data_IF_098441569012
#
_entry.id   IF_098441569012
#
_cell.length_a   1.000
_cell.length_b   1.000
_cell.length_c   1.000
_cell.angle_alpha   90.00
_cell.angle_beta   90.00
_cell.angle_gamma   90.00
#
_symmetry.space_group_name_H-M   'P 1'
#
loop_
_entity.id
_entity.type
_entity.pdbx_description
1 polymer ?
#
# COMPACT_ATOMS: atom_id res chain seq x y z
N UNK A 1 13.97 -15.39 -70.60
CA UNK A 1 13.58 -14.09 -69.71
C UNK A 1 14.14 -12.92 -69.89
N UNK A 2 13.96 -11.69 -70.24
CA UNK A 2 14.99 -10.49 -70.75
C UNK A 2 15.24 -10.16 -69.52
N UNK A 3 16.78 -9.89 -69.52
CA UNK A 3 17.64 -9.32 -68.89
C UNK A 3 16.84 -7.93 -67.72
N UNK A 4 16.09 -7.03 -67.90
CA UNK A 4 15.69 -6.27 -67.58
C UNK A 4 14.74 -7.20 -66.28
N UNK A 5 13.73 -7.88 -66.41
CA UNK A 5 13.25 -8.76 -65.85
C UNK A 5 13.82 -9.41 -64.31
N UNK A 6 15.03 -9.86 -64.69
CA UNK A 6 15.99 -10.14 -63.58
C UNK A 6 16.73 -9.26 -62.83
N UNK A 7 16.93 -8.21 -63.59
CA UNK A 7 17.57 -7.20 -62.36
C UNK A 7 16.53 -6.64 -61.61
N UNK A 8 15.10 -6.13 -62.21
CA UNK A 8 14.23 -6.18 -61.74
C UNK A 8 13.72 -6.97 -60.29
N UNK A 9 13.99 -8.12 -60.28
CA UNK A 9 13.73 -9.02 -58.99
C UNK A 9 14.52 -9.25 -58.11
N UNK A 10 15.46 -8.95 -58.40
CA UNK A 10 17.18 -8.89 -57.51
C UNK A 10 16.77 -7.10 -57.00
N UNK A 11 16.58 -6.12 -57.33
CA UNK A 11 16.41 -4.79 -56.50
C UNK A 11 15.26 -5.02 -55.47
N UNK A 12 14.07 -5.85 -56.19
CA UNK A 12 12.59 -5.77 -55.73
C UNK A 12 12.82 -6.90 -54.23
N UNK A 13 14.07 -7.56 -54.46
CA UNK A 13 14.47 -8.85 -53.32
C UNK A 13 15.24 -7.80 -52.19
N UNK A 14 16.29 -6.93 -52.75
CA UNK A 14 17.25 -5.97 -51.68
C UNK A 14 15.97 -4.73 -51.29
N UNK A 15 14.83 -4.54 -51.71
CA UNK A 15 14.18 -3.65 -50.97
C UNK A 15 13.19 -4.51 -50.03
N UNK A 16 12.79 -5.66 -49.92
CA UNK A 16 12.19 -6.41 -49.09
C UNK A 16 13.30 -6.74 -48.34
N UNK A 17 14.22 -7.17 -48.18
CA UNK A 17 15.61 -7.21 -47.37
C UNK A 17 15.70 -5.91 -46.40
N UNK A 18 16.25 -5.17 -47.22
CA UNK A 18 16.25 -3.81 -46.30
C UNK A 18 15.14 -3.34 -45.44
N UNK A 19 14.16 -3.20 -45.78
CA UNK A 19 12.49 -2.84 -45.29
C UNK A 19 12.37 -4.28 -44.18
N UNK A 20 12.70 -5.29 -44.35
CA UNK A 20 12.75 -6.45 -42.73
C UNK A 20 13.50 -6.06 -41.91
N UNK A 21 14.90 -6.02 -42.33
CA UNK A 21 15.55 -4.74 -40.89
C UNK A 21 15.32 -3.89 -40.65
N UNK A 22 14.62 -2.81 -41.40
CA UNK A 22 14.35 -1.86 -40.39
C UNK A 22 13.19 -1.81 -39.82
N UNK A 23 12.49 -2.51 -40.16
CA UNK A 23 11.24 -3.02 -39.58
C UNK A 23 11.04 -3.65 -38.09
N UNK A 24 12.30 -4.54 -38.23
CA UNK A 24 12.93 -5.62 -37.10
C UNK A 24 13.18 -4.81 -36.41
N UNK A 25 14.35 -3.75 -36.30
CA UNK A 25 15.37 -3.15 -35.39
C UNK A 25 14.57 -1.67 -34.81
N UNK A 26 13.31 -1.23 -35.46
CA UNK A 26 12.33 -0.28 -34.82
C UNK A 26 11.48 -1.20 -33.72
N UNK A 27 11.15 -2.61 -34.35
CA UNK A 27 10.28 -3.45 -33.44
C UNK A 27 10.98 -3.63 -32.52
N UNK A 28 12.40 -3.87 -32.19
CA UNK A 28 12.83 -4.25 -31.18
C UNK A 28 12.76 -2.90 -30.14
N UNK A 29 13.47 -1.71 -30.98
CA UNK A 29 13.61 -0.76 -30.01
C UNK A 29 12.83 0.03 -29.50
N UNK A 30 11.23 -0.28 -30.06
CA UNK A 30 10.15 0.44 -29.54
C UNK A 30 9.93 -0.40 -28.30
N UNK A 31 10.29 -2.09 -28.62
CA UNK A 31 10.20 -3.72 -27.15
C UNK A 31 10.70 -2.58 -26.17
N UNK A 32 12.33 -2.14 -26.24
CA UNK A 32 12.75 -1.67 -24.95
C UNK A 32 12.72 -0.67 -24.28
N UNK A 33 12.01 0.37 -25.37
CA UNK A 33 11.67 1.79 -24.65
C UNK A 33 10.03 1.95 -24.02
N UNK A 34 9.34 0.83 -24.57
CA UNK A 34 8.12 0.52 -23.53
C UNK A 34 8.50 -0.14 -22.84
N UNK A 35 8.99 -1.32 -22.46
CA UNK A 35 9.40 -2.14 -21.25
C UNK A 35 10.23 -1.14 -20.18
N UNK A 36 11.38 -0.25 -21.16
CA UNK A 36 11.82 0.55 -19.65
C UNK A 36 11.37 1.60 -19.17
N UNK A 37 9.59 2.26 -19.84
CA UNK A 37 9.17 3.12 -19.30
C UNK A 37 8.02 2.79 -18.61
N UNK A 38 7.29 1.07 -18.97
CA UNK A 38 6.33 0.60 -17.95
C UNK A 38 7.36 0.26 -16.50
N UNK A 39 9.13 -0.34 -16.74
CA UNK A 39 9.51 -0.40 -15.31
C UNK A 39 9.66 0.87 -14.72
N UNK A 40 10.15 1.82 -14.95
CA UNK A 40 10.06 3.08 -14.63
C UNK A 40 9.06 3.62 -13.74
N UNK A 41 8.00 3.53 -14.61
CA UNK A 41 6.51 3.73 -13.96
C UNK A 41 6.31 3.01 -12.99
N UNK A 42 6.09 1.62 -13.02
CA UNK A 42 6.03 0.70 -11.53
C UNK A 42 6.91 0.92 -10.86
N UNK A 43 7.94 1.17 -10.87
CA UNK A 43 9.04 1.56 -9.51
C UNK A 43 8.84 3.21 -8.82
N UNK A 44 8.30 3.90 -10.02
CA UNK A 44 7.59 4.84 -9.43
C UNK A 44 5.92 4.92 -8.46
N UNK A 45 4.92 3.71 -9.19
CA UNK A 45 4.15 3.91 -8.40
C UNK A 45 4.79 3.36 -6.81
N UNK A 46 5.87 2.68 -7.16
CA UNK A 46 6.03 1.24 -5.89
C UNK A 46 5.77 2.02 -4.77
N UNK A 47 7.09 3.04 -5.18
CA UNK A 47 7.89 3.97 -4.57
C UNK A 47 6.71 4.98 -3.32
N UNK A 48 5.57 5.23 -4.61
CA UNK A 48 4.40 6.57 -4.09
C UNK A 48 3.12 5.75 -3.41
N UNK A 49 3.54 3.97 -3.76
CA UNK A 49 2.74 3.69 -2.28
C UNK A 49 2.66 3.07 -1.48
N UNK A 50 4.75 2.86 -1.32
CA UNK A 50 5.32 2.54 0.04
C UNK A 50 5.36 3.83 0.93
N UNK A 51 5.49 5.38 0.36
CA UNK A 51 5.21 6.60 0.83
C UNK A 51 4.00 6.69 1.40
N UNK A 52 2.82 6.50 1.18
CA UNK A 52 1.43 6.58 1.22
C UNK A 52 1.23 5.48 2.73
N UNK A 53 1.64 4.24 2.40
CA UNK A 53 1.87 3.27 3.72
C UNK A 53 2.41 3.95 4.40
N UNK A 54 3.63 4.02 4.63
CA UNK A 54 4.43 4.42 5.51
C UNK A 54 3.98 6.22 6.43
N UNK A 55 3.61 6.68 5.63
CA UNK A 55 2.53 7.86 5.84
C UNK A 55 1.41 7.46 7.37
N UNK A 56 0.70 6.33 6.34
CA UNK A 56 -0.71 5.97 7.10
C UNK A 56 -0.55 5.30 8.67
N UNK A 57 1.00 4.25 8.50
CA UNK A 57 1.59 3.80 9.78
C UNK A 57 1.45 4.92 10.59
N UNK A 58 2.58 5.74 9.83
CA UNK A 58 2.88 7.21 11.07
C UNK A 58 1.68 7.92 12.18
N UNK A 59 0.61 8.03 10.82
CA UNK A 59 -0.38 8.45 11.22
C UNK A 59 -1.22 7.79 12.58
N UNK A 60 -1.02 6.58 12.36
CA UNK A 60 -1.73 5.39 13.14
C UNK A 60 -0.84 5.81 14.69
N UNK A 61 0.03 5.42 14.54
CA UNK A 61 1.21 5.62 15.68
C UNK A 61 0.87 6.95 16.31
N UNK A 62 1.63 7.80 15.67
CA UNK A 62 0.86 9.83 16.67
C UNK A 62 -0.79 9.56 16.78
N UNK A 63 -1.69 8.88 16.18
CA UNK A 63 -3.16 8.67 16.85
C UNK A 63 -3.40 7.90 18.16
N UNK A 64 -2.56 6.93 17.79
CA UNK A 64 -2.24 5.94 19.18
C UNK A 64 -0.99 6.73 20.31
N UNK A 65 0.06 7.75 20.07
CA UNK A 65 0.50 8.10 21.07
C UNK A 65 -0.52 9.44 21.68
N UNK A 66 -1.45 9.80 20.90
CA UNK A 66 -2.72 10.88 21.21
C UNK A 66 -4.00 10.41 22.51
N UNK A 67 -4.34 9.13 21.98
CA UNK A 67 -4.78 8.48 22.74
C UNK A 67 -4.06 7.80 24.21
N UNK A 68 -3.28 7.31 24.08
CA UNK A 68 -2.30 7.22 25.40
C UNK A 68 -2.28 8.45 26.20
N UNK A 69 -2.00 9.84 25.69
CA UNK A 69 -1.80 10.96 26.29
C UNK A 69 -2.92 11.15 27.16
N UNK A 70 -4.13 10.99 26.14
CA UNK A 70 -5.69 11.21 26.85
C UNK A 70 -5.75 10.10 28.26
N UNK A 71 -5.42 8.74 27.77
CA UNK A 71 -5.78 7.70 28.75
C UNK A 71 -4.84 7.72 29.75
N UNK A 72 -3.33 8.41 30.18
CA UNK A 72 -2.81 8.32 30.74
C UNK A 72 -3.51 10.10 31.99
N UNK A 73 -4.46 11.35 31.55
CA UNK A 73 -4.41 12.20 32.14
C UNK A 73 -5.57 11.43 32.55
N UNK A 74 -6.67 10.71 32.18
CA UNK A 74 -7.71 9.92 32.66
C UNK A 74 -7.22 9.31 33.98
N UNK A 75 -6.30 8.32 33.87
CA UNK A 75 -5.64 8.19 34.92
C UNK A 75 -4.92 8.38 36.26
N UNK A 76 -4.43 9.58 35.41
CA UNK A 76 -4.10 10.20 36.78
C UNK A 76 -4.57 11.29 37.65
N UNK A 77 -5.96 11.11 37.72
CA UNK A 77 -6.97 12.24 38.24
C UNK A 77 -7.32 11.04 39.59
N UNK A 78 -6.38 10.09 39.98
CA UNK A 78 -6.66 8.98 41.20
C UNK A 78 -7.84 8.14 41.16
N UNK A 79 -8.47 8.31 40.05
CA UNK A 79 -9.74 7.31 39.39
C UNK A 79 -9.00 6.13 39.29
N UNK A 80 -9.85 4.99 40.33
CA UNK A 80 -9.40 3.80 39.85
C UNK A 80 -10.61 3.56 38.31
N UNK A 81 -9.34 2.82 37.64
CA UNK A 81 -9.66 2.14 36.34
C UNK A 81 -11.04 1.97 36.02
N UNK A 82 -11.86 2.71 35.81
CA UNK A 82 -13.54 2.33 35.61
C UNK A 82 -13.79 1.53 34.07
N UNK A 83 -13.36 -0.06 33.35
CA UNK A 83 -13.56 -0.12 32.08
C UNK A 83 -14.65 0.08 31.23
N UNK A 84 -15.85 0.43 31.68
CA UNK A 84 -17.22 1.18 30.73
C UNK A 84 -16.64 2.39 30.69
N UNK A 85 -16.05 3.37 31.60
CA UNK A 85 -15.17 4.84 31.05
C UNK A 85 -14.42 4.64 29.85
N UNK A 86 -13.32 3.99 29.92
CA UNK A 86 -12.01 3.56 28.92
C UNK A 86 -12.68 3.21 27.89
N UNK A 87 -14.12 2.08 27.69
CA UNK A 87 -14.79 1.89 26.67
C UNK A 87 -15.33 2.83 25.68
N UNK A 88 -16.08 3.91 26.68
CA UNK A 88 -16.67 5.33 26.17
C UNK A 88 -15.66 6.17 25.26
N UNK A 89 -14.57 6.23 26.47
CA UNK A 89 -13.03 7.00 25.63
C UNK A 89 -12.87 6.68 24.59
N UNK A 90 -12.71 5.04 24.35
CA UNK A 90 -11.98 4.30 23.35
C UNK A 90 -13.40 4.48 22.37
N UNK A 91 -14.55 4.47 22.35
CA UNK A 91 -15.46 4.29 21.32
C UNK A 91 -15.87 5.92 20.97
N UNK A 92 -15.42 6.91 21.59
CA UNK A 92 -15.69 8.35 21.50
C UNK A 92 -14.31 8.68 20.32
N UNK A 93 -12.74 8.26 20.89
CA UNK A 93 -11.82 8.49 19.92
C UNK A 93 -11.98 7.63 18.09
N UNK A 94 -12.57 6.34 18.54
CA UNK A 94 -12.88 5.60 17.07
C UNK A 94 -13.54 6.55 16.69
N UNK A 95 -14.94 7.09 16.73
CA UNK A 95 -16.16 7.82 16.36
C UNK A 95 -15.42 9.48 15.54
N UNK A 96 -14.43 9.76 16.38
CA UNK A 96 -13.55 10.86 15.90
C UNK A 96 -12.83 10.34 14.69
N UNK A 97 -12.22 9.02 14.89
CA UNK A 97 -11.04 8.92 14.22
C UNK A 97 -11.33 7.66 13.24
N UNK A 98 -12.29 8.15 12.10
CA UNK A 98 -12.65 6.63 11.48
C UNK A 98 -11.68 5.62 10.61
N UNK A 99 -10.28 6.16 10.94
CA UNK A 99 -9.61 4.91 10.74
C UNK A 99 -9.41 4.28 10.94
N UNK A 100 -10.41 3.74 12.54
CA UNK A 100 -10.00 2.50 13.41
C UNK A 100 -10.98 1.99 13.18
N UNK A 101 -11.39 0.76 12.33
CA UNK A 101 -12.24 -0.71 12.82
C UNK A 101 -12.89 -0.40 13.91
N UNK A 102 -11.85 -0.76 14.96
CA UNK A 102 -12.20 -0.82 16.71
C UNK A 102 -11.06 -0.52 17.29
N UNK A 103 -11.06 -0.16 18.59
CA UNK A 103 -10.13 0.20 19.53
C UNK A 103 -10.18 -1.08 20.47
N UNK A 104 -8.86 -1.55 21.35
CA UNK A 104 -9.05 -2.37 22.45
C UNK A 104 -8.15 -1.70 23.40
N UNK A 105 -8.21 -1.98 24.89
CA UNK A 105 -7.70 -1.85 25.67
C UNK A 105 -7.27 -2.92 26.41
N UNK A 106 -5.90 -3.54 26.77
CA UNK A 106 -5.43 -5.03 27.67
C UNK A 106 -4.45 -4.40 28.90
N UNK A 107 -4.68 -5.31 29.33
CA UNK A 107 -3.63 -5.36 30.51
C UNK A 107 -2.23 -6.38 30.20
N UNK A 108 -1.50 -6.12 30.75
CA UNK A 108 -0.25 -6.91 30.55
C UNK A 108 -0.21 -8.33 30.54
N UNK A 109 -1.42 -9.08 31.11
CA UNK A 109 -1.54 -10.62 30.71
C UNK A 109 -2.64 -10.97 29.17
N UNK A 110 -2.31 -9.71 28.38
CA UNK A 110 -3.22 -9.38 27.22
C UNK A 110 -4.69 -10.00 27.55
N UNK A 111 -5.30 -9.60 28.98
CA UNK A 111 -6.88 -9.66 29.10
C UNK A 111 -7.50 -8.48 28.28
N UNK A 112 -8.64 -8.72 27.42
CA UNK A 112 -9.28 -7.29 27.09
C UNK A 112 -9.88 -6.66 27.71
N UNK A 113 -9.51 -5.74 28.79
CA UNK A 113 -10.71 -4.69 29.88
C UNK A 113 -11.61 -4.28 29.20
N UNK A 114 -11.04 -3.24 27.81
CA UNK A 114 -12.17 -2.70 27.22
C UNK A 114 -12.05 -2.84 25.55
N UNK A 115 -13.39 -2.46 25.05
CA UNK A 115 -13.34 -2.50 23.33
C UNK A 115 -14.18 -1.17 23.24
N UNK A 116 -13.65 -0.61 21.88
CA UNK A 116 -14.81 0.91 21.65
C UNK A 116 -16.25 -0.09 20.85
N UNK A 117 -16.37 -1.56 20.56
CA UNK A 117 -17.46 -1.57 20.02
C UNK A 117 -17.90 -2.84 21.10
N UNK A 118 -17.50 -3.29 22.47
CA UNK A 118 -17.87 -4.12 23.24
C UNK A 118 -17.73 -5.95 23.20
N UNK A 119 -16.85 -6.09 21.40
CA UNK A 119 -16.65 -7.18 21.18
C UNK A 119 -15.33 -8.13 22.04
N UNK A 120 -15.31 -9.29 22.63
CA UNK A 120 -14.58 -9.99 23.30
C UNK A 120 -13.99 -9.74 24.71
N UNK A 121 -14.84 -8.43 25.49
CA UNK A 121 -14.06 -8.42 26.58
C UNK A 121 -13.84 -9.58 27.25
N UNK A 122 -12.88 -9.40 28.22
CA UNK A 122 -12.52 -10.18 29.58
C UNK A 122 -11.86 -11.88 28.86
N UNK A 123 -11.63 -11.81 27.47
CA UNK A 123 -10.94 -12.88 27.08
C UNK A 123 -9.17 -12.53 26.93
N UNK A 124 -8.33 -13.36 27.13
CA UNK A 124 -7.29 -13.48 26.84
C UNK A 124 -6.70 -13.77 25.85
N UNK A 125 -5.81 -13.39 24.71
CA UNK A 125 -5.67 -13.46 23.62
C UNK A 125 -4.41 -13.86 23.30
N UNK A 126 -3.79 -15.28 23.25
CA UNK A 126 -2.46 -15.31 23.12
C UNK A 126 -2.09 -15.05 21.58
N UNK A 127 -0.43 -14.82 21.10
CA UNK A 127 -0.19 -15.23 19.24
C UNK A 127 -0.47 -16.31 19.49
N UNK A 128 -1.37 -16.94 18.57
CA UNK A 128 -1.21 -17.86 17.83
C UNK A 128 -0.39 -18.27 16.66
#
# INVERSE_FOLDING_TARGET
>A
MRFATKLALIFSGFIVVAGSIVVYSVSVSTKDIMESAISDKLQEQAFHAMDKIDRAFYQRYYMAKILREELVEYFSEGKNPNTKDVAKLLAKFQSKHQVFTSLSFFDMDRLRLADSKGEDLGKIHSNS
#
